data_IF_018325420326
#
_entry.id   IF_018325420326
#
_cell.length_a   1.000
_cell.length_b   1.000
_cell.length_c   1.000
_cell.angle_alpha   90.00
_cell.angle_beta   90.00
_cell.angle_gamma   90.00
#
_symmetry.space_group_name_H-M   'P 1'
#
loop_
_entity.id
_entity.type
_entity.pdbx_description
1 polymer ?
#
# COMPACT_ATOMS: atom_id res chain seq x y z
N UNK A 1 -10.10 -8.58 15.36
CA UNK A 1 -10.42 -8.65 14.16
C UNK A 1 -9.64 -8.50 13.37
N UNK A 2 -8.93 -8.95 12.53
CA UNK A 2 -7.47 -9.13 11.59
C UNK A 2 -7.90 -8.56 9.87
N UNK A 3 -7.64 -7.81 9.84
CA UNK A 3 -7.61 -7.18 8.22
C UNK A 3 -6.31 -7.23 7.61
N UNK A 4 -5.91 -7.15 6.19
CA UNK A 4 -4.97 -7.05 5.01
C UNK A 4 -5.02 -6.09 4.06
N UNK A 5 -4.47 -4.96 4.40
CA UNK A 5 -4.32 -3.79 3.68
C UNK A 5 -3.13 -4.33 2.72
N UNK A 6 -3.48 -4.95 1.33
CA UNK A 6 -2.93 -5.03 0.04
C UNK A 6 -2.73 -4.07 -0.95
N UNK A 7 -1.29 -3.93 -1.88
CA UNK A 7 -1.10 -2.99 -2.54
C UNK A 7 0.28 -3.25 -3.38
N UNK A 8 0.66 -2.83 -4.28
CA UNK A 8 2.40 -3.07 -4.67
C UNK A 8 2.89 -1.57 -3.98
N UNK A 9 2.46 -1.02 -3.20
CA UNK A 9 3.45 0.35 -2.93
C UNK A 9 4.72 0.50 -3.36
N UNK A 10 5.03 1.10 -4.53
CA UNK A 10 5.59 1.30 -5.46
C UNK A 10 6.03 2.73 -5.50
N UNK A 11 6.67 3.66 -4.66
CA UNK A 11 6.83 2.92 -3.33
C UNK A 11 5.47 3.41 -1.89
N UNK A 12 5.60 2.79 -1.16
CA UNK A 12 4.77 3.40 0.24
C UNK A 12 4.98 4.97 0.32
N UNK A 13 3.47 5.47 0.24
CA UNK A 13 3.49 7.02 0.11
C UNK A 13 2.26 6.84 1.62
N UNK A 14 2.29 8.70 1.89
CA UNK A 14 1.91 9.86 3.07
C UNK A 14 0.32 8.95 2.87
N UNK A 15 -0.38 8.43 1.73
CA UNK A 15 -1.30 8.52 1.25
C UNK A 15 -1.80 7.16 1.98
N UNK A 16 -1.03 6.09 1.49
CA UNK A 16 -0.90 4.74 2.11
C UNK A 16 -0.95 4.73 3.31
N UNK A 17 0.00 5.45 4.12
CA UNK A 17 -0.07 5.71 5.70
C UNK A 17 -1.05 6.13 6.06
N UNK A 18 -1.85 7.07 5.58
CA UNK A 18 -3.53 7.70 5.95
C UNK A 18 -4.13 6.42 6.13
N UNK A 19 -4.44 5.55 5.01
CA UNK A 19 -5.61 4.67 5.14
C UNK A 19 -4.95 3.29 6.71
N UNK A 20 -2.90 3.03 6.42
CA UNK A 20 -2.81 2.06 7.42
C UNK A 20 -3.23 2.87 9.35
N UNK A 21 -3.01 3.85 9.42
CA UNK A 21 -3.37 4.46 10.39
C UNK A 21 -4.77 4.58 10.75
N UNK A 22 -5.81 4.80 9.84
CA UNK A 22 -7.30 4.86 9.87
C UNK A 22 -7.35 3.12 10.41
N UNK A 23 -7.21 1.84 9.53
CA UNK A 23 -7.08 0.77 9.96
C UNK A 23 -6.37 -0.14 11.01
N UNK A 24 -5.88 0.68 11.23
CA UNK A 24 -5.23 0.26 12.87
C UNK A 24 -5.86 0.90 13.82
N UNK A 25 -6.77 1.36 13.67
CA UNK A 25 -7.81 2.20 14.36
C UNK A 25 -8.63 1.37 14.50
N UNK A 26 -9.28 0.44 13.83
CA UNK A 26 -10.81 -0.21 13.16
C UNK A 26 -10.51 -1.45 13.86
N UNK A 27 -9.11 -2.22 13.27
CA UNK A 27 -9.21 -3.37 13.72
C UNK A 27 -7.38 -3.86 14.88
N UNK A 28 -8.17 -4.69 15.55
CA UNK A 28 -7.33 -5.40 16.78
C UNK A 28 -5.33 -5.90 15.71
N UNK A 29 -5.13 -6.17 14.50
CA UNK A 29 -4.15 -6.17 13.90
C UNK A 29 -4.48 -6.04 12.26
N UNK A 30 -3.65 -5.38 11.80
CA UNK A 30 -3.29 -5.14 10.37
C UNK A 30 -2.34 -5.69 9.75
N UNK A 31 -2.15 -6.23 8.44
CA UNK A 31 -0.90 -6.73 7.98
C UNK A 31 -1.14 -5.62 6.38
N UNK A 32 -0.05 -5.22 6.40
CA UNK A 32 0.30 -3.88 5.28
C UNK A 32 1.04 -5.32 4.31
N UNK A 33 0.14 -5.94 3.42
CA UNK A 33 1.10 -7.06 2.26
C UNK A 33 1.06 -6.16 1.17
N UNK A 34 2.17 -6.64 1.52
CA UNK A 34 3.26 -5.60 -0.24
C UNK A 34 3.26 -7.01 -1.75
N UNK A 35 2.27 -6.92 -2.34
CA UNK A 35 2.07 -7.27 -3.32
C UNK A 35 3.76 -7.59 -4.01
N UNK A 36 4.03 -9.09 -4.42
CA UNK A 36 5.05 -9.05 -5.58
C UNK A 36 4.18 -8.79 -6.91
N UNK A 37 5.28 -8.09 -7.62
CA UNK A 37 4.40 -7.69 -9.23
C UNK A 37 4.85 -8.02 -10.36
N UNK A 38 4.30 -8.36 -11.12
CA UNK A 38 4.54 -9.34 -12.41
C UNK A 38 4.93 -8.65 -13.23
N UNK A 39 5.55 -7.32 -13.28
CA UNK A 39 6.19 -6.74 -14.05
C UNK A 39 6.64 -5.18 -14.18
N UNK A 40 5.29 -4.64 -13.26
CA UNK A 40 4.72 -3.37 -13.26
C UNK A 40 5.63 -2.53 -12.44
N UNK A 41 6.10 -2.94 -11.42
CA UNK A 41 6.72 -2.56 -10.09
C UNK A 41 8.65 -1.72 -10.56
N UNK A 42 9.05 -0.40 -9.98
CA UNK A 42 10.78 -0.61 -10.52
C UNK A 42 11.14 -1.06 -9.65
N UNK A 43 10.60 -1.01 -8.27
CA UNK A 43 12.08 -1.43 -7.38
C UNK A 43 11.58 -2.60 -6.96
N UNK A 44 12.39 -3.69 -6.07
CA UNK A 44 11.97 -5.42 -5.77
C UNK A 44 11.39 -5.22 -4.57
N UNK A 45 10.75 -6.22 -4.53
CA UNK A 45 9.75 -6.66 -3.48
C UNK A 45 10.00 -6.25 -2.06
N UNK A 46 11.75 -6.90 -1.66
CA UNK A 46 12.24 -6.73 -0.64
C UNK A 46 12.29 -5.19 -0.50
N UNK A 47 12.81 -4.68 -1.10
CA UNK A 47 13.02 -2.99 -0.77
C UNK A 47 11.58 -2.42 -0.66
N UNK A 48 10.28 -2.46 -1.47
CA UNK A 48 9.08 -1.60 -1.24
C UNK A 48 8.74 -2.54 0.29
N UNK A 49 8.73 -3.33 0.78
CA UNK A 49 8.38 -4.03 2.13
C UNK A 49 9.33 -3.54 3.12
N UNK A 50 10.59 -2.90 3.08
CA UNK A 50 11.71 -2.43 3.58
C UNK A 50 10.97 -0.74 3.59
N UNK A 51 10.72 -0.18 2.64
CA UNK A 51 9.93 0.83 2.46
C UNK A 51 9.19 1.49 3.66
N UNK A 52 7.76 0.45 3.54
CA UNK A 52 6.47 -0.07 3.76
C UNK A 52 6.57 0.01 5.51
N UNK A 53 7.73 -1.11 6.14
CA UNK A 53 8.20 -1.02 7.39
C UNK A 53 8.30 -0.09 8.16
N UNK A 54 9.03 0.76 7.64
CA UNK A 54 10.09 2.10 7.94
C UNK A 54 8.93 3.03 8.04
N UNK A 55 7.61 3.38 7.30
CA UNK A 55 6.93 3.72 6.83
C UNK A 55 5.53 3.97 8.14
N UNK A 56 5.86 2.44 8.80
CA UNK A 56 4.45 2.43 9.41
C UNK A 56 5.00 1.82 11.08
N UNK A 57 6.61 1.84 11.32
CA UNK A 57 6.61 1.40 12.34
C UNK A 57 6.33 1.78 13.74
N UNK A 58 5.87 3.02 13.74
CA UNK A 58 5.45 3.50 15.21
C UNK A 58 4.00 2.84 15.64
N UNK A 59 3.38 2.14 14.39
CA UNK A 59 1.66 1.48 14.26
C UNK A 59 2.15 0.18 15.08
N UNK A 60 1.88 -0.17 16.17
CA UNK A 60 1.82 -1.23 17.70
C UNK A 60 1.18 -2.28 16.71
N UNK A 61 0.30 -2.33 16.21
CA UNK A 61 -0.68 -3.52 15.49
C UNK A 61 -0.78 -3.69 14.25
N UNK A 62 0.10 -2.97 13.62
CA UNK A 62 0.25 -2.68 12.06
C UNK A 62 1.66 -3.93 11.78
N UNK A 63 1.63 -5.01 10.79
CA UNK A 63 2.86 -5.36 9.94
C UNK A 63 2.75 -5.57 8.92
N UNK A 64 4.20 -5.79 8.16
CA UNK A 64 4.58 -5.58 6.84
C UNK A 64 5.04 -6.43 6.51
N UNK A 65 4.40 -7.50 5.67
CA UNK A 65 4.83 -8.38 4.96
C UNK A 65 4.63 -8.49 3.20
N UNK A 66 5.53 -8.83 2.47
CA UNK A 66 6.06 -9.27 1.65
C UNK A 66 5.41 -10.89 0.75
N UNK A 67 4.45 -11.08 -0.49
CA UNK A 67 3.81 -12.09 -0.72
C UNK A 67 3.92 -12.01 -2.28
N UNK A 68 3.79 -13.16 -2.41
CA UNK A 68 3.97 -13.69 -4.06
C UNK A 68 2.67 -14.54 -4.28
N UNK A 69 2.26 -14.34 -5.35
CA UNK A 69 0.76 -15.41 -5.72
C UNK A 69 -0.80 -14.22 -5.22
N UNK A 70 -1.68 -15.20 -5.55
CA UNK A 70 -3.07 -15.01 -5.35
C UNK A 70 -2.96 -14.13 -4.08
N UNK A 71 -3.74 -12.92 -3.95
CA UNK A 71 -3.99 -12.25 -2.64
C UNK A 71 -4.83 -13.20 -1.75
N UNK A 72 -6.13 -13.95 -2.54
CA UNK A 72 -7.00 -14.20 -1.72
C UNK A 72 -6.06 -15.83 -0.74
N UNK A 73 -5.15 -16.32 -1.28
CA UNK A 73 -4.71 -17.22 -1.12
C UNK A 73 -4.03 -17.00 0.12
N UNK A 74 -3.28 -15.85 -0.02
CA UNK A 74 -2.35 -15.58 0.93
C UNK A 74 -3.20 -14.64 2.45
N UNK A 75 -4.29 -13.96 2.01
CA UNK A 75 -5.56 -13.98 2.98
C UNK A 75 -6.05 -15.00 3.86
N UNK A 76 -6.59 -16.26 3.35
CA UNK A 76 -6.07 -17.44 3.79
C UNK A 76 -5.32 -18.15 5.03
N UNK A 77 -4.43 -17.76 4.11
CA UNK A 77 -2.84 -18.34 5.31
C UNK A 77 -3.07 -17.35 6.34
N UNK A 78 -2.74 -16.08 6.46
CA UNK A 78 -2.88 -15.01 6.92
C UNK A 78 -4.43 -15.02 8.56
N UNK A 79 -5.15 -16.44 7.54
CA UNK A 79 -6.50 -16.48 8.72
C UNK A 79 -7.21 -14.73 8.97
N UNK A 80 -7.13 -14.21 7.85
CA UNK A 80 -8.08 -13.11 7.53
C UNK A 80 -9.06 -13.32 6.23
N UNK A 81 -10.43 -12.63 6.86
CA UNK A 81 -11.71 -12.36 6.05
C UNK A 81 -11.71 -10.97 5.41
N UNK A 82 -11.25 -10.55 5.93
CA UNK A 82 -11.35 -9.30 5.36
C UNK A 82 -9.75 -7.84 4.60
N UNK A 83 -10.06 -7.78 3.61
CA UNK A 83 -9.61 -6.96 2.84
C UNK A 83 -9.64 -5.34 2.93
N UNK A 84 -8.85 -4.38 3.11
CA UNK A 84 -9.08 -3.09 3.17
C UNK A 84 -8.17 -2.43 1.70
N UNK A 85 -9.11 -2.12 1.24
CA UNK A 85 -8.99 -1.21 -0.26
C UNK A 85 -8.84 0.51 0.18
N UNK A 86 -7.59 0.95 -0.22
CA UNK A 86 -7.44 2.84 -0.49
C UNK A 86 -8.02 2.97 -1.51
N UNK A 87 -8.94 4.12 -1.88
CA UNK A 87 -9.79 5.02 -3.27
C UNK A 87 -9.67 6.67 -2.39
N UNK A 88 -8.91 7.31 -3.55
CA UNK A 88 -8.94 8.69 -3.86
C UNK A 88 -9.78 8.93 -5.00
N UNK A 89 -10.39 8.97 -5.60
CA UNK A 89 -11.45 9.38 -6.75
C UNK A 89 -12.35 8.11 -7.05
N UNK A 90 -13.37 8.45 -7.80
CA UNK A 90 -14.07 7.79 -7.87
C UNK A 90 -14.15 6.62 -9.46
N UNK A 91 -12.89 6.82 -9.91
CA UNK A 91 -11.88 5.37 -11.10
C UNK A 91 -11.33 4.53 -10.14
N UNK A 92 -11.12 5.27 -9.05
CA UNK A 92 -10.21 4.50 -7.99
C UNK A 92 -11.51 2.86 -7.40
N UNK A 93 -12.14 3.95 -6.89
CA UNK A 93 -13.39 3.53 -6.69
C UNK A 93 -14.01 2.12 -7.59
N UNK A 94 -14.04 2.45 -8.94
CA UNK A 94 -14.84 1.76 -10.31
C UNK A 94 -13.82 0.60 -9.85
N UNK A 95 -13.01 0.81 -10.14
CA UNK A 95 -11.81 -0.05 -10.30
C UNK A 95 -11.94 -1.12 -8.99
N UNK A 96 -11.78 -0.70 -7.91
CA UNK A 96 -11.52 -1.40 -6.68
C UNK A 96 -12.80 -2.15 -6.25
N UNK A 97 -14.19 -1.66 -6.67
CA UNK A 97 -15.17 -2.45 -6.62
C UNK A 97 -15.50 -4.11 -7.37
N UNK A 98 -14.80 -3.58 -8.75
CA UNK A 98 -14.42 -4.64 -10.09
C UNK A 98 -13.54 -6.20 -9.42
N UNK A 99 -12.59 -5.35 -8.71
CA UNK A 99 -11.45 -6.24 -8.47
C UNK A 99 -12.13 -7.14 -6.47
N UNK A 100 -12.69 -5.95 -5.87
CA UNK A 100 -13.71 -6.61 -4.52
C UNK A 100 -14.20 -7.83 -4.87
N UNK A 101 -15.23 -7.88 -6.06
CA UNK A 101 -16.22 -8.52 -6.16
C UNK A 101 -15.29 -9.71 -6.86
N UNK A 102 -14.59 -10.04 -7.73
CA UNK A 102 -13.54 -10.89 -7.95
C UNK A 102 -12.60 -11.25 -6.94
N UNK A 103 -12.40 -10.63 -5.70
CA UNK A 103 -11.83 -11.52 -4.78
C UNK A 103 -13.07 -12.47 -4.25
N UNK A 104 -14.29 -11.55 -3.92
CA UNK A 104 -15.58 -12.33 -2.93
C UNK A 104 -15.71 -13.54 -4.17
N UNK A 105 -16.22 -13.63 -5.35
CA UNK A 105 -16.50 -14.54 -5.88
C UNK A 105 -15.40 -15.74 -5.59
N UNK A 106 -13.90 -15.43 -5.56
CA UNK A 106 -13.05 -16.38 -5.58
C UNK A 106 -12.90 -17.17 -4.10
N UNK A 107 -13.61 -16.40 -2.79
CA UNK A 107 -12.60 -16.93 -1.97
C UNK A 107 -13.92 -16.54 -0.77
N UNK A 108 -15.21 -15.97 -1.24
CA UNK A 108 -16.04 -15.45 -0.27
C UNK A 108 -14.91 -14.62 0.78
N UNK A 109 -13.78 -13.68 0.57
CA UNK A 109 -12.84 -12.68 1.36
C UNK A 109 -14.14 -11.65 1.02
N UNK A 110 -14.12 -10.89 2.62
CA UNK A 110 -14.87 -9.38 2.20
C UNK A 110 -13.60 -7.97 2.70
N UNK A 111 -14.58 -6.89 1.76
CA UNK A 111 -13.13 -6.06 1.84
C UNK A 111 -14.18 -4.52 2.18
N UNK A 112 -13.02 -3.58 2.39
CA UNK A 112 -13.48 -2.26 3.08
C UNK A 112 -12.91 -1.48 2.32
N UNK A 113 -13.54 -0.65 1.82
CA UNK A 113 -13.08 0.28 1.15
C UNK A 113 -12.92 1.79 2.33
N UNK A 114 -12.06 2.09 1.96
CA UNK A 114 -10.89 3.94 2.92
C UNK A 114 -11.07 4.83 1.67
N UNK A 115 -11.85 5.57 1.69
CA UNK A 115 -11.59 6.74 0.90
C UNK A 115 -10.35 7.60 1.59
N UNK A 116 -9.90 7.74 0.73
CA UNK A 116 -8.42 8.76 1.14
C UNK A 116 -8.66 10.09 1.82
N UNK A 117 -8.27 10.57 2.84
CA UNK A 117 -8.27 12.30 3.47
C UNK A 117 -8.26 12.98 2.03
N UNK A 118 -8.95 14.02 1.96
CA UNK A 118 -8.89 15.01 0.96
C UNK A 118 -7.68 15.39 0.45
N UNK A 119 -6.95 16.46 1.70
CA UNK A 119 -5.80 16.45 1.32
C UNK A 119 -4.70 15.95 0.95
N UNK A 120 -4.86 14.42 0.63
CA UNK A 120 -3.72 13.36 0.51
C UNK A 120 -4.40 12.78 -1.09
N UNK A 121 -5.85 12.98 -1.93
CA UNK A 121 -6.30 12.84 -2.70
C UNK A 121 -5.07 12.93 -3.83
N UNK A 122 -4.55 13.59 -4.24
CA UNK A 122 -3.50 13.93 -5.33
C UNK A 122 -1.96 13.33 -4.91
N UNK A 123 -2.04 12.65 -3.92
CA UNK A 123 -0.59 12.02 -3.50
C UNK A 123 -0.96 10.20 -4.42
N UNK A 124 0.33 9.90 -5.53
CA UNK A 124 0.09 8.52 -5.47
C UNK A 124 1.73 7.97 -5.97
N UNK A 125 2.13 7.05 -6.10
CA UNK A 125 3.49 6.35 -6.10
C UNK A 125 3.91 6.75 -7.25
N UNK A 126 3.20 7.14 -8.71
CA UNK A 126 3.65 7.32 -10.21
C UNK A 126 3.93 8.26 -9.86
N UNK A 127 3.29 9.07 -9.34
CA UNK A 127 3.59 10.72 -9.24
C UNK A 127 4.97 10.93 -8.48
N UNK A 128 5.30 10.53 -7.30
CA UNK A 128 6.61 10.54 -6.61
C UNK A 128 7.55 9.64 -7.14
N UNK A 129 7.48 8.65 -7.91
CA UNK A 129 8.28 8.26 -8.54
C UNK A 129 9.15 9.34 -10.12
N UNK A 130 7.85 9.83 -10.48
CA UNK A 130 8.18 10.67 -11.38
C UNK A 130 8.77 12.38 -10.98
N UNK A 131 8.42 12.57 -10.00
CA UNK A 131 9.27 13.71 -8.92
C UNK A 131 10.60 13.08 -8.88
N UNK A 132 11.18 12.13 -8.17
CA UNK A 132 12.05 11.45 -7.66
C UNK A 132 12.84 11.33 -8.84
N UNK A 133 12.33 10.50 -10.20
CA UNK A 133 13.33 10.64 -11.41
C UNK A 133 13.33 11.91 -11.87
N UNK A 134 13.42 12.92 -11.72
CA UNK A 134 13.38 14.18 -12.35
C UNK A 134 14.35 15.18 -11.15
N UNK A 135 14.84 14.24 -10.21
CA UNK A 135 15.46 15.18 -9.13
C UNK A 135 14.87 16.02 -8.12
N UNK A 136 13.66 15.81 -8.45
CA UNK A 136 12.58 17.11 -7.14
C UNK A 136 12.17 16.54 -5.79
N UNK A 137 11.80 17.26 -5.00
CA UNK A 137 11.74 17.09 -3.56
C UNK A 137 10.63 16.10 -3.17
N UNK A 138 10.64 15.10 -2.49
CA UNK A 138 9.45 13.87 -2.37
C UNK A 138 8.61 13.97 -0.68
N UNK A 139 9.72 14.85 -0.03
CA UNK A 139 9.09 15.02 1.26
C UNK A 139 7.67 15.04 1.76
N UNK A 140 7.02 16.05 0.86
CA UNK A 140 5.39 16.26 0.85
C UNK A 140 4.65 14.88 0.58
N UNK A 141 5.16 14.14 0.16
CA UNK A 141 4.55 12.60 -0.65
C UNK A 141 4.71 11.63 0.02
N UNK A 142 6.25 11.29 0.90
CA UNK A 142 6.17 10.33 1.19
C UNK A 142 6.63 10.40 2.86
N UNK A 143 6.55 9.45 4.07
CA UNK A 143 6.88 9.58 5.29
C UNK A 143 8.57 9.91 5.31
N UNK A 144 8.38 10.50 6.47
CA UNK A 144 10.09 12.02 6.37
C UNK A 144 11.28 10.77 6.44
N UNK A 145 11.18 9.51 7.41
CA UNK A 145 11.77 8.89 7.51
C UNK A 145 12.82 7.82 6.83
N UNK A 146 11.83 8.02 5.06
CA UNK A 146 11.61 6.73 3.72
C UNK A 146 12.48 7.70 3.01
N UNK A 147 12.17 9.32 3.05
CA UNK A 147 13.05 10.22 2.03
C UNK A 147 13.71 9.70 1.02
N UNK A 148 14.87 9.50 2.31
CA UNK A 148 16.74 9.20 1.77
C UNK A 148 16.72 7.80 0.73
N UNK A 149 16.06 6.74 0.90
CA UNK A 149 15.86 5.90 0.73
C UNK A 149 15.08 5.76 -0.71
N UNK A 150 14.00 6.64 -0.82
CA UNK A 150 13.10 6.24 -2.09
C UNK A 150 13.76 7.32 -2.87
N UNK A 151 14.55 8.30 -2.33
CA UNK A 151 15.22 9.27 -3.34
C UNK A 151 16.73 8.27 -3.68
N UNK A 152 17.62 7.02 -3.37
CA UNK A 152 18.26 6.25 -3.65
C UNK A 152 17.61 5.63 -4.70
N UNK A 153 16.78 5.07 -4.49
CA UNK A 153 16.27 4.39 -5.47
C UNK A 153 15.61 4.41 -6.73
N UNK A 154 14.71 5.29 -6.40
CA UNK A 154 13.85 5.92 -7.66
C UNK A 154 14.36 7.53 -8.33
N UNK A 155 15.07 8.08 -7.76
CA UNK A 155 16.19 9.52 -8.10
C UNK A 155 17.05 8.78 -9.33
N UNK A 156 17.27 10.43 -9.67
CA UNK A 156 18.23 10.32 -10.98
C UNK A 156 19.56 9.50 -10.85
N UNK A 157 19.73 8.57 -11.45
CA UNK A 157 21.36 7.86 -11.21
C UNK A 157 21.93 8.73 -12.12
N UNK A 158 23.09 9.64 -11.68
CA UNK A 158 23.95 10.10 -12.11
C UNK A 158 25.05 9.30 -13.18
#
# INVERSE_FOLDING_TARGET
MKAIFAGTFDPFTIGHRDIAVRAAGLFDTVTVAVAEDTGKSTAPLEVRTDIAKTAVSDLKNVTVVGFSGLLTDFAKKQGSALLIRGVRNAADLDYERDLTNVYKSMSGIESLIIISSPELAHVSSSVVRTIAALGGDISQFVVKSTVQKITEIYGKKE
#
